data_IF_101913870137
#
_entry.id   IF_101913870137
#
_cell.length_a   1.000
_cell.length_b   1.000
_cell.length_c   1.000
_cell.angle_alpha   90.00
_cell.angle_beta   90.00
_cell.angle_gamma   90.00
#
_symmetry.space_group_name_H-M   'P 1'
#
loop_
_entity.id
_entity.type
_entity.pdbx_description
1 polymer ?
#
# COMPACT_ATOMS: atom_id res chain seq x y z
N UNK A 1 14.07 29.67 14.63
CA UNK A 1 14.00 28.72 13.69
C UNK A 1 12.97 27.77 14.21
N UNK A 2 12.33 27.19 14.22
CA UNK A 2 11.23 26.43 14.44
C UNK A 2 12.02 24.94 13.41
N UNK A 3 12.79 24.40 13.48
CA UNK A 3 13.47 23.59 12.48
C UNK A 3 12.14 22.23 12.81
N UNK A 4 11.75 22.36 11.36
CA UNK A 4 10.38 21.56 11.05
C UNK A 4 11.30 19.85 11.04
N UNK A 5 11.06 19.06 11.25
CA UNK A 5 12.24 17.88 11.29
C UNK A 5 11.23 17.07 10.40
N UNK A 6 11.59 17.17 9.00
CA UNK A 6 11.11 16.85 7.84
C UNK A 6 11.15 15.22 8.28
N UNK A 7 10.32 14.62 8.70
CA UNK A 7 9.68 12.76 8.67
C UNK A 7 10.29 12.45 7.25
N UNK A 8 11.09 12.62 6.78
CA UNK A 8 11.59 11.21 5.78
C UNK A 8 11.30 10.12 5.95
N UNK A 9 10.02 9.69 6.38
CA UNK A 9 9.30 8.20 5.73
C UNK A 9 8.51 8.80 5.06
N UNK A 10 9.01 8.47 3.73
CA UNK A 10 8.72 8.26 2.04
C UNK A 10 8.36 6.91 2.08
N UNK A 11 7.42 6.38 3.15
CA UNK A 11 6.49 5.04 2.63
C UNK A 11 5.32 5.65 2.49
N UNK A 12 4.70 4.81 1.13
CA UNK A 12 3.58 5.42 1.39
C UNK A 12 2.37 4.82 2.07
N UNK A 13 2.18 5.53 3.10
CA UNK A 13 1.53 5.26 3.92
C UNK A 13 -0.21 5.17 3.61
N UNK A 14 -0.49 3.64 3.34
CA UNK A 14 -2.16 3.64 3.37
C UNK A 14 -2.59 4.32 4.80
N UNK A 15 -3.56 5.27 4.71
CA UNK A 15 -4.52 5.76 5.73
C UNK A 15 -5.87 5.19 5.78
N UNK A 16 -6.29 4.16 7.04
CA UNK A 16 -7.28 3.49 7.69
C UNK A 16 -8.65 4.26 6.61
N UNK A 17 -8.65 5.62 6.76
CA UNK A 17 -10.01 6.37 6.58
C UNK A 17 -10.03 6.93 5.18
N UNK A 18 -8.67 6.71 4.14
CA UNK A 18 -9.04 6.06 2.58
C UNK A 18 -9.61 5.66 1.71
N UNK A 19 -10.47 6.17 0.65
CA UNK A 19 -11.15 5.03 -0.16
C UNK A 19 -10.23 4.09 -0.29
N UNK A 20 -10.85 2.57 -0.37
CA UNK A 20 -10.37 1.80 -1.44
C UNK A 20 -9.45 1.71 -2.33
N UNK A 21 -9.88 2.75 -3.37
CA UNK A 21 -9.60 3.05 -4.63
C UNK A 21 -7.78 3.58 -4.19
N UNK A 22 -7.89 4.27 -3.55
CA UNK A 22 -6.46 5.13 -3.11
C UNK A 22 -5.83 4.23 -2.20
N UNK A 23 -5.69 3.21 -2.13
CA UNK A 23 -5.35 2.27 -1.07
C UNK A 23 -4.60 1.44 -2.50
N UNK A 24 -5.54 0.76 -3.58
CA UNK A 24 -4.31 0.28 -4.46
C UNK A 24 -3.97 1.02 -5.05
N UNK A 25 -4.07 2.51 -5.84
CA UNK A 25 -3.14 3.24 -6.51
C UNK A 25 -2.26 3.63 -5.34
N UNK A 26 -1.96 3.33 -3.88
CA UNK A 26 -0.51 3.52 -3.21
C UNK A 26 0.11 2.51 -3.55
N UNK A 27 -0.74 1.32 -3.29
CA UNK A 27 0.24 -0.02 -3.67
C UNK A 27 0.79 -0.01 -4.73
N UNK A 28 -0.02 0.14 -5.61
CA UNK A 28 0.54 -0.30 -7.28
C UNK A 28 1.43 0.62 -7.57
N UNK A 29 1.84 1.94 -6.75
CA UNK A 29 2.97 2.94 -6.68
C UNK A 29 3.72 2.27 -5.79
N UNK A 30 3.56 1.99 -5.12
CA UNK A 30 4.55 1.29 -4.08
C UNK A 30 5.93 0.10 -5.04
N UNK A 31 4.75 -0.96 -5.50
CA UNK A 31 5.00 -2.03 -6.19
C UNK A 31 6.18 -1.32 -7.46
N UNK A 32 5.59 -0.86 -7.87
CA UNK A 32 5.71 -0.47 -9.69
C UNK A 32 7.02 0.60 -9.39
N UNK A 33 7.33 1.41 -8.33
CA UNK A 33 8.65 1.54 -7.76
C UNK A 33 9.75 1.11 -6.59
N UNK A 34 9.24 -0.19 -6.22
CA UNK A 34 9.99 -0.77 -5.22
C UNK A 34 10.34 -2.18 -5.80
N UNK A 35 9.17 -2.66 -6.18
CA UNK A 35 9.22 -3.71 -6.64
C UNK A 35 8.89 -4.85 -7.69
N UNK A 36 9.97 -5.24 -8.43
CA UNK A 36 9.75 -5.48 -9.61
C UNK A 36 8.31 -6.87 -9.85
N UNK A 37 7.66 -6.80 -9.02
CA UNK A 37 6.50 -7.66 -9.33
C UNK A 37 6.06 -7.77 -10.20
N UNK A 38 5.86 -9.08 -11.06
CA UNK A 38 4.91 -9.30 -12.23
C UNK A 38 3.79 -8.98 -12.24
N UNK A 39 3.29 -8.83 -13.36
CA UNK A 39 1.43 -8.32 -13.31
C UNK A 39 0.30 -9.00 -12.63
N UNK A 40 0.78 -10.50 -12.91
CA UNK A 40 -0.33 -11.53 -12.66
C UNK A 40 -0.15 -11.70 -10.88
N UNK A 41 0.98 -11.50 -9.90
CA UNK A 41 1.52 -11.28 -8.52
C UNK A 41 0.73 -9.96 -8.11
N UNK A 42 1.23 -9.14 -8.59
CA UNK A 42 -0.51 -7.80 -7.82
C UNK A 42 -1.29 -7.88 -8.31
N UNK A 43 -1.86 -8.69 -9.16
CA UNK A 43 -3.91 -8.82 -9.24
C UNK A 43 -3.67 -10.27 -8.39
N UNK A 44 -3.05 -10.89 -8.20
CA UNK A 44 -3.44 -12.14 -6.78
C UNK A 44 -3.70 -11.51 -5.51
N UNK A 45 -2.87 -10.57 -5.37
CA UNK A 45 -2.96 -9.56 -4.58
C UNK A 45 -3.67 -8.94 -3.70
N UNK A 46 -4.18 -8.29 -5.14
CA UNK A 46 -5.30 -7.22 -4.87
C UNK A 46 -6.74 -8.14 -5.16
N UNK A 47 -6.67 -9.36 -5.68
CA UNK A 47 -7.79 -10.45 -5.71
C UNK A 47 -8.01 -10.76 -4.49
N UNK A 48 -6.99 -11.13 -3.33
CA UNK A 48 -6.92 -11.52 -1.81
C UNK A 48 -7.39 -10.41 -0.96
N UNK A 49 -6.74 -9.32 -1.26
CA UNK A 49 -7.45 -7.70 -0.35
C UNK A 49 -8.94 -7.38 -0.54
N UNK A 50 -9.57 -7.69 -2.02
CA UNK A 50 -10.75 -7.66 -2.41
C UNK A 50 -11.74 -8.76 -1.10
N UNK A 51 -11.23 -9.76 -0.99
CA UNK A 51 -12.27 -11.21 -0.97
C UNK A 51 -13.04 -11.04 0.10
N UNK A 52 -12.51 -10.02 1.05
CA UNK A 52 -13.31 -9.77 2.40
C UNK A 52 -14.15 -8.62 2.31
N UNK A 53 -13.44 -7.78 3.03
CA UNK A 53 -13.86 -6.65 3.89
C UNK A 53 -12.38 -5.51 3.74
N UNK A 54 -13.03 -4.15 3.53
CA UNK A 54 -12.43 -2.99 3.25
C UNK A 54 -11.15 -3.10 4.78
N UNK A 55 -11.11 -3.29 5.89
CA UNK A 55 -10.47 -3.80 6.99
C UNK A 55 -9.20 -4.93 6.55
N UNK A 56 -9.39 -5.97 6.15
CA UNK A 56 -9.11 -7.04 5.45
C UNK A 56 -8.08 -6.09 4.22
N UNK A 57 -8.63 -5.52 3.20
CA UNK A 57 -7.83 -4.93 2.23
C UNK A 57 -6.88 -4.27 2.82
N UNK A 58 -7.32 -3.42 3.41
CA UNK A 58 -6.46 -2.39 4.19
C UNK A 58 -4.69 -3.42 5.04
N UNK A 59 -5.51 -4.36 5.73
CA UNK A 59 -4.21 -4.99 6.38
C UNK A 59 -3.43 -5.81 5.41
N UNK A 60 -4.17 -6.41 4.44
CA UNK A 60 -3.36 -7.42 3.36
C UNK A 60 -2.57 -6.47 2.63
N UNK A 61 -2.77 -5.27 1.98
CA UNK A 61 -2.27 -4.22 1.47
C UNK A 61 -0.81 -3.46 2.32
N UNK A 62 -1.26 -3.46 3.46
CA UNK A 62 -0.09 -2.87 4.34
C UNK A 62 1.00 -3.86 4.72
N UNK A 63 0.84 -5.15 4.91
CA UNK A 63 1.15 -6.62 5.02
C UNK A 63 2.34 -6.39 4.11
N UNK A 64 2.24 -6.82 3.00
CA UNK A 64 2.37 -6.55 1.37
C UNK A 64 3.73 -5.94 1.00
N UNK A 65 3.05 -4.38 1.85
CA UNK A 65 4.11 -3.23 1.82
C UNK A 65 5.30 -3.04 2.75
N UNK A 66 4.70 -3.97 3.56
CA UNK A 66 6.14 -3.56 4.78
C UNK A 66 7.01 -5.10 4.60
N UNK A 67 6.66 -6.03 4.42
CA UNK A 67 7.52 -7.38 4.07
C UNK A 67 8.30 -7.03 2.86
N UNK A 68 9.18 -6.54 2.83
CA UNK A 68 10.75 -6.48 3.02
C UNK A 68 11.43 -7.56 1.90
#
# INVERSE_FOLDING_TARGET
MVRVKRSTNNKPFLRKSDHSFVWVASFLSYVQKNKRWGYAKVQKILADAYSKDREHMYSTLQKYMDED
#
